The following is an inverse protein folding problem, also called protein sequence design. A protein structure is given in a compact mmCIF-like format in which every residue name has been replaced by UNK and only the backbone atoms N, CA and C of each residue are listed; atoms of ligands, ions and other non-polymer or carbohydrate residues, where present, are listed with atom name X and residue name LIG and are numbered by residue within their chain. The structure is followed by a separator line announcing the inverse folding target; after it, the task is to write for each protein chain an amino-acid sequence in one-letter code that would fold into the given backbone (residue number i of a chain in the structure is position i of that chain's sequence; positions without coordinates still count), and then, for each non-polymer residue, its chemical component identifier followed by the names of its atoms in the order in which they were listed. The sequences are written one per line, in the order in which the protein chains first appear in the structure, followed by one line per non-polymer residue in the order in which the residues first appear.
data_IF_971690242975
#
_entry.id   IF_971690242975
#
_cell.length_a   1.000
_cell.length_b   1.000
_cell.length_c   1.000
_cell.angle_alpha   90.00
_cell.angle_beta   90.00
_cell.angle_gamma   90.00
#
_symmetry.space_group_name_H-M   'P 1'
#
loop_
_entity.id
_entity.type
_entity.pdbx_description
1 polymer ?
#
# COMPACT_ATOMS: atom_id res chain seq x y z
N UNK A 1 -66.63 6.69 -1.67
CA UNK A 1 -64.82 7.89 -1.60
C UNK A 1 -64.18 6.98 -0.64
N UNK A 2 -63.28 6.07 -1.12
CA UNK A 2 -62.40 5.28 -0.34
C UNK A 2 -60.94 6.28 0.61
N UNK A 3 -61.19 6.91 1.92
CA UNK A 3 -60.12 7.14 2.65
C UNK A 3 -58.90 6.09 2.61
N UNK A 4 -57.56 6.35 1.85
CA UNK A 4 -56.56 5.87 2.11
C UNK A 4 -56.06 6.29 3.41
N UNK A 5 -55.54 5.10 4.51
CA UNK A 5 -55.16 5.86 5.77
C UNK A 5 -53.54 6.72 5.78
N UNK A 6 -53.52 7.67 6.39
CA UNK A 6 -52.22 8.48 6.09
C UNK A 6 -50.95 7.37 6.62
N UNK A 7 -51.22 6.66 7.76
CA UNK A 7 -50.13 5.63 7.85
C UNK A 7 -49.60 4.54 6.95
N UNK A 8 -50.27 4.43 5.78
CA UNK A 8 -49.72 3.47 4.87
C UNK A 8 -48.94 4.10 3.67
N UNK A 9 -49.21 5.72 3.77
CA UNK A 9 -47.97 6.24 2.90
C UNK A 9 -46.75 6.35 3.27
N UNK A 10 -46.73 6.38 5.16
CA UNK A 10 -45.16 6.90 5.81
C UNK A 10 -44.56 5.16 5.04
N UNK A 11 -44.90 4.54 5.08
CA UNK A 11 -44.20 2.99 4.87
C UNK A 11 -43.65 2.73 3.72
N UNK A 12 -44.75 3.40 2.34
CA UNK A 12 -43.86 2.87 1.45
C UNK A 12 -42.61 4.06 0.69
N UNK A 13 -42.28 5.10 1.90
CA UNK A 13 -41.55 5.95 1.46
C UNK A 13 -40.09 5.59 2.39
N UNK A 14 -39.52 4.49 2.71
CA UNK A 14 -38.39 3.92 3.95
C UNK A 14 -38.21 2.43 2.65
N UNK A 15 -38.65 2.20 1.32
CA UNK A 15 -37.89 1.46 0.44
C UNK A 15 -37.48 2.20 -0.72
N UNK A 16 -36.56 3.40 -0.62
CA UNK A 16 -35.86 4.05 -1.69
C UNK A 16 -34.54 2.76 -1.90
N UNK A 17 -34.43 1.81 -3.08
CA UNK A 17 -33.72 1.07 -3.57
C UNK A 17 -32.22 2.26 -2.86
N UNK A 18 -31.12 2.00 -2.37
CA UNK A 18 -29.79 2.87 -2.29
C UNK A 18 -29.99 2.77 -4.01
N UNK A 19 -30.42 3.88 -4.82
CA UNK A 19 -29.90 3.68 -5.96
C UNK A 19 -28.15 4.78 -5.87
N UNK A 20 -27.43 3.81 -6.31
CA UNK A 20 -25.85 3.70 -6.71
C UNK A 20 -26.09 4.63 -8.10
N UNK A 21 -25.86 5.80 -7.69
CA UNK A 21 -25.93 6.78 -8.85
C UNK A 21 -24.79 6.03 -10.40
N UNK A 22 -24.85 6.66 -11.33
CA UNK A 22 -24.15 5.84 -12.42
C UNK A 22 -22.48 6.36 -11.81
N UNK A 23 -22.06 5.33 -11.91
CA UNK A 23 -20.19 5.27 -11.50
C UNK A 23 -19.69 5.86 -12.92
N UNK A 24 -19.64 7.76 -12.34
CA UNK A 24 -18.95 8.90 -12.75
C UNK A 24 -17.67 8.88 -13.67
N UNK A 25 -16.74 7.83 -12.67
CA UNK A 25 -15.41 8.35 -12.51
C UNK A 25 -14.64 6.66 -12.07
N UNK A 26 -13.41 6.48 -12.89
CA UNK A 26 -12.33 5.79 -11.72
C UNK A 26 -12.11 6.06 -10.24
N UNK A 27 -12.02 7.32 -9.85
CA UNK A 27 -11.79 8.05 -8.57
C UNK A 27 -13.21 7.41 -8.16
N UNK A 28 -14.19 7.82 -8.37
CA UNK A 28 -15.78 7.00 -7.51
C UNK A 28 -15.50 5.68 -7.13
N UNK A 29 -14.56 4.51 -7.71
CA UNK A 29 -15.14 3.41 -7.28
C UNK A 29 -13.80 3.06 -6.23
N UNK A 30 -13.16 4.20 -5.54
CA UNK A 30 -12.06 3.90 -4.45
C UNK A 30 -10.60 3.80 -5.16
N UNK A 31 -10.30 4.17 -5.97
CA UNK A 31 -8.72 4.16 -6.95
C UNK A 31 -8.19 5.14 -5.90
N UNK A 32 -8.60 6.36 -6.02
CA UNK A 32 -7.93 8.00 -5.17
C UNK A 32 -7.81 7.09 -3.36
N UNK A 33 -8.85 6.69 -2.76
CA UNK A 33 -8.17 6.41 -1.31
C UNK A 33 -7.98 5.06 -1.62
N UNK A 34 -7.52 3.86 -2.18
CA UNK A 34 -6.31 3.16 -2.12
C UNK A 34 -4.89 3.45 -2.44
N UNK A 35 -4.87 4.88 -3.29
CA UNK A 35 -3.60 4.76 -3.64
C UNK A 35 -3.19 5.63 -2.52
N UNK A 36 -4.19 6.79 -2.01
CA UNK A 36 -3.66 7.07 -0.65
C UNK A 36 -3.45 6.07 0.48
N UNK A 37 -3.70 5.37 0.41
CA UNK A 37 -3.86 4.13 1.75
C UNK A 37 -2.41 3.73 1.23
N UNK A 38 -2.12 2.95 0.21
CA UNK A 38 -0.81 2.86 0.00
C UNK A 38 0.17 3.55 0.20
N UNK A 39 0.15 4.71 -0.46
CA UNK A 39 1.08 5.75 -0.66
C UNK A 39 1.74 6.49 0.85
N UNK A 40 0.49 6.14 2.03
CA UNK A 40 0.89 5.94 3.43
C UNK A 40 1.51 4.96 3.80
N UNK A 41 1.15 3.42 3.58
CA UNK A 41 1.35 2.42 4.21
C UNK A 41 2.49 1.95 3.72
N UNK A 42 3.09 2.15 2.51
CA UNK A 42 4.26 1.36 1.69
C UNK A 42 5.24 2.33 2.28
N UNK A 43 5.58 3.29 2.44
CA UNK A 43 7.07 4.35 2.90
C UNK A 43 7.32 2.79 4.56
N UNK A 44 6.55 2.55 5.55
CA UNK A 44 6.74 2.32 6.85
C UNK A 44 7.26 0.35 6.31
N UNK A 45 6.48 0.03 5.46
CA UNK A 45 6.54 -1.48 5.11
C UNK A 45 7.88 -1.53 4.50
N UNK A 46 8.47 -0.21 3.40
CA UNK A 46 10.05 -0.24 3.29
C UNK A 46 10.97 -0.14 3.87
N UNK A 47 10.59 0.39 4.84
CA UNK A 47 11.34 0.80 6.04
C UNK A 47 11.89 -0.23 7.27
N UNK A 48 10.25 -1.19 7.51
CA UNK A 48 10.68 -2.23 8.06
C UNK A 48 11.54 -3.61 7.52
N UNK A 49 11.40 -3.68 5.82
CA UNK A 49 11.98 -4.62 5.32
C UNK A 49 13.38 -4.19 5.37
N UNK A 50 13.64 -2.60 5.33
CA UNK A 50 15.39 -2.35 5.13
C UNK A 50 15.86 -2.69 6.81
N UNK A 51 15.35 -2.58 7.70
CA UNK A 51 15.46 -2.88 9.34
C UNK A 51 15.95 -4.03 9.34
N UNK A 52 14.95 -4.99 8.55
CA UNK A 52 15.06 -6.57 8.90
C UNK A 52 16.03 -7.05 7.91
N UNK A 53 16.41 -6.35 7.19
CA UNK A 53 17.78 -6.74 5.79
C UNK A 53 19.00 -6.33 6.79
N UNK A 54 19.11 -5.11 7.87
CA UNK A 54 20.26 -5.12 8.76
C UNK A 54 19.98 -5.36 9.78
N UNK A 55 18.98 -6.31 10.46
CA UNK A 55 19.48 -6.73 11.42
C UNK A 55 19.50 -8.66 11.18
N UNK A 56 18.95 -8.42 10.73
CA UNK A 56 18.97 -10.33 10.17
C UNK A 56 19.32 -10.77 8.75
N UNK A 57 19.89 -9.78 8.12
CA UNK A 57 20.69 -10.32 6.09
C UNK A 57 19.36 -10.39 6.08
N UNK A 58 18.40 -10.31 5.80
CA UNK A 58 17.15 -10.58 5.11
C UNK A 58 17.54 -9.66 4.07
N UNK A 59 17.14 -10.45 2.30
CA UNK A 59 16.95 -9.86 1.34
C UNK A 59 16.05 -8.82 1.35
N UNK A 60 16.56 -7.52 1.09
CA UNK A 60 15.79 -6.21 0.71
C UNK A 60 15.02 -6.77 -0.46
N UNK A 61 13.75 -6.74 -0.21
CA UNK A 61 12.54 -6.69 -1.26
C UNK A 61 12.66 -5.67 -2.64
N UNK A 62 12.76 -4.49 -2.51
CA UNK A 62 12.84 -3.96 -3.54
C UNK A 62 14.09 -4.03 -4.25
N UNK A 63 14.87 -4.41 -3.92
CA UNK A 63 16.22 -4.43 -4.86
C UNK A 63 16.22 -5.47 -5.28
N UNK A 64 15.49 -7.06 -4.51
CA UNK A 64 15.63 -8.35 -4.97
C UNK A 64 14.84 -8.33 -6.20
N UNK A 65 13.62 -7.34 -5.74
CA UNK A 65 12.34 -7.66 -7.43
C UNK A 65 13.28 -6.81 -8.31
N UNK A 66 13.43 -5.70 -7.91
CA UNK A 66 14.48 -4.70 -9.16
C UNK A 66 15.68 -5.79 -9.58
N UNK A 67 16.21 -6.16 -9.13
CA UNK A 67 17.05 -7.25 -9.73
C UNK A 67 16.12 -8.58 -10.44
N UNK A 68 15.39 -9.13 -10.32
CA UNK A 68 14.42 -10.12 -10.73
C UNK A 68 13.58 -9.31 -12.05
N UNK A 69 13.08 -8.31 -12.22
CA UNK A 69 12.91 -7.86 -13.08
C UNK A 69 13.40 -7.59 -14.18
N UNK A 70 14.93 -7.03 -13.92
CA UNK A 70 15.79 -6.53 -15.12
C UNK A 70 16.50 -7.97 -15.62
N UNK A 71 16.28 -9.34 -15.22
CA UNK A 71 16.67 -10.40 -15.43
C UNK A 71 14.95 -10.79 -16.24
N UNK A 72 14.20 -10.90 -15.84
CA UNK A 72 13.03 -11.45 -16.62
C UNK A 72 12.34 -10.53 -17.83
N UNK A 73 12.60 -8.64 -17.83
CA UNK A 73 12.26 -8.40 -19.23
C UNK A 73 13.35 -8.66 -20.28
N UNK A 74 12.52 -8.23 -21.34
CA UNK A 74 13.41 -7.85 -22.55
C UNK A 74 14.54 -6.61 -22.66
N UNK A 75 15.67 -7.42 -23.17
CA UNK A 75 16.51 -6.55 -23.26
C UNK A 75 16.32 -4.99 -23.76
N UNK A 76 15.35 -4.58 -24.78
CA UNK A 76 15.37 -3.07 -25.40
C UNK A 76 14.29 -2.37 -23.95
N UNK A 77 13.53 -3.27 -23.14
CA UNK A 77 13.18 -2.98 -21.50
C UNK A 77 13.88 -2.11 -20.99
N UNK A 78 14.78 -3.00 -20.82
CA UNK A 78 16.06 -2.51 -20.05
C UNK A 78 16.98 -1.88 -20.23
N UNK A 79 17.21 -1.50 -21.33
CA UNK A 79 18.31 -0.58 -21.94
C UNK A 79 17.41 0.77 -22.06
N UNK A 80 15.94 0.75 -22.75
CA UNK A 80 15.24 2.32 -22.21
C UNK A 80 15.62 2.95 -21.05
N UNK A 81 15.02 1.82 -19.84
CA UNK A 81 15.13 2.25 -18.45
C UNK A 81 16.40 2.93 -18.05
N UNK A 82 17.45 2.32 -18.19
CA UNK A 82 18.42 2.69 -18.00
C UNK A 82 19.11 3.80 -18.83
N UNK A 83 18.57 3.84 -20.21
CA UNK A 83 18.91 5.48 -20.64
C UNK A 83 18.01 6.05 -19.96
N UNK A 84 16.77 6.35 -19.67
CA UNK A 84 16.17 7.68 -19.21
C UNK A 84 16.85 7.77 -17.88
N UNK A 85 17.59 6.65 -17.20
CA UNK A 85 17.90 6.87 -15.81
C UNK A 85 19.59 7.77 -16.22
N UNK A 86 20.20 7.54 -17.12
CA UNK A 86 21.38 8.00 -17.78
C UNK A 86 20.97 9.45 -17.80
N UNK A 87 20.06 9.97 -18.81
CA UNK A 87 19.48 11.25 -19.41
C UNK A 87 19.10 11.80 -18.03
N UNK A 88 17.96 11.42 -17.37
CA UNK A 88 17.75 11.70 -16.26
C UNK A 88 18.67 12.62 -15.52
N UNK A 89 19.86 11.94 -15.09
CA UNK A 89 21.03 12.22 -14.38
C UNK A 89 22.04 13.39 -15.47
N UNK A 90 22.26 13.54 -16.45
CA UNK A 90 22.66 14.30 -17.01
C UNK A 90 22.01 15.36 -17.61
N UNK A 91 20.72 15.27 -17.41
CA UNK A 91 19.31 16.75 -17.21
C UNK A 91 19.38 17.68 -15.94
N UNK A 92 20.20 17.05 -14.65
CA UNK A 92 20.08 17.46 -13.93
C UNK A 92 21.59 17.87 -13.53
N UNK A 93 22.73 17.70 -14.34
CA UNK A 93 24.25 18.14 -14.38
C UNK A 93 24.82 16.68 -13.53
N UNK A 94 24.43 15.76 -13.16
CA UNK A 94 25.12 14.71 -12.16
C UNK A 94 25.47 13.85 -13.23
N UNK A 95 27.08 13.09 -12.84
CA UNK A 95 27.88 12.84 -13.14
C UNK A 95 27.60 11.18 -12.97
N UNK A 96 26.74 10.28 -13.79
CA UNK A 96 26.51 8.98 -14.09
C UNK A 96 27.12 7.99 -13.22
N UNK A 97 28.55 8.47 -13.30
CA UNK A 97 29.68 7.27 -12.63
C UNK A 97 29.56 7.59 -11.06
N UNK A 98 29.39 8.82 -10.65
CA UNK A 98 29.36 8.79 -9.19
C UNK A 98 27.45 8.53 -8.64
N UNK A 99 26.71 9.03 -9.70
CA UNK A 99 25.21 8.94 -8.81
C UNK A 99 24.37 7.68 -9.55
N UNK A 100 24.62 6.97 -10.47
CA UNK A 100 24.20 5.62 -10.90
C UNK A 100 23.87 4.85 -9.79
N UNK A 101 24.31 4.36 -9.06
CA UNK A 101 24.30 3.29 -8.19
C UNK A 101 23.26 4.13 -6.94
N UNK A 102 22.82 5.32 -6.55
CA UNK A 102 21.84 5.71 -6.06
C UNK A 102 20.78 5.93 -6.84
N UNK A 103 20.96 6.33 -8.36
CA UNK A 103 19.84 6.32 -8.99
C UNK A 103 19.09 4.96 -8.99
N UNK A 104 19.74 3.64 -8.99
CA UNK A 104 19.25 2.48 -9.20
C UNK A 104 18.66 2.03 -7.80
N UNK A 105 19.25 2.41 -6.97
CA UNK A 105 18.76 2.19 -5.77
C UNK A 105 17.38 3.24 -5.17
N UNK A 106 17.38 4.31 -5.90
CA UNK A 106 16.43 5.18 -6.09
C UNK A 106 14.73 4.62 -6.25
N UNK A 107 15.59 3.69 -7.86
CA UNK A 107 14.23 3.69 -8.91
C UNK A 107 14.14 2.01 -8.40
N UNK A 108 14.64 1.30 -7.66
CA UNK A 108 14.08 0.10 -7.21
C UNK A 108 13.19 0.49 -5.45
N UNK A 109 13.40 1.58 -5.35
CA UNK A 109 12.36 1.88 -4.25
C UNK A 109 11.47 2.71 -4.27
N UNK A 110 11.40 3.22 -5.77
CA UNK A 110 10.11 4.23 -6.28
C UNK A 110 9.27 2.98 -6.55
N UNK A 111 10.04 2.00 -7.83
CA UNK A 111 9.48 0.62 -8.30
C UNK A 111 8.18 0.39 -7.43
N UNK A 112 8.82 -0.57 -6.30
CA UNK A 112 8.51 -1.33 -5.47
C UNK A 112 7.12 -0.41 -4.31
N UNK A 113 7.53 0.78 -4.60
CA UNK A 113 6.25 1.57 -4.03
C UNK A 113 5.45 2.19 -4.66
N UNK A 114 5.92 2.29 -6.15
CA UNK A 114 4.69 2.60 -7.19
C UNK A 114 3.62 1.38 -7.51
N UNK A 115 4.37 -0.12 -7.38
CA UNK A 115 3.93 -1.36 -7.12
C UNK A 115 2.72 -1.75 -6.56
N UNK A 116 2.95 -1.21 -4.74
CA UNK A 116 2.13 -1.31 -3.69
C UNK A 116 1.17 -0.23 -3.77
N UNK A 117 1.07 0.97 -4.20
CA UNK A 117 -0.11 2.27 -4.63
C UNK A 117 -0.89 1.45 -5.17
N UNK A 118 -0.12 0.84 -6.52
CA UNK A 118 -1.31 0.06 -7.58
C UNK A 118 -2.30 -1.25 -7.26
N UNK A 119 -1.37 -2.09 -6.41
CA UNK A 119 -2.06 -3.44 -5.73
C UNK A 119 -3.15 -2.54 -4.68
N UNK A 120 -2.89 -1.93 -4.09
CA UNK A 120 -3.58 -1.50 -2.99
C UNK A 120 -4.99 -0.62 -3.68
N UNK A 121 -4.68 0.55 -4.39
CA UNK A 121 -5.36 1.03 -5.56
C UNK A 121 -6.35 0.09 -5.92
N UNK A 122 -6.09 -0.78 -6.76
CA UNK A 122 -7.03 -1.97 -7.54
C UNK A 122 -7.79 -2.93 -6.15
N UNK A 123 -7.34 -3.16 -5.05
CA UNK A 123 -8.09 -3.74 -3.93
C UNK A 123 -9.07 -3.03 -3.25
N UNK A 124 -8.76 -1.50 -2.93
CA UNK A 124 -9.95 -0.87 -2.88
C UNK A 124 -10.91 -0.51 -4.21
N UNK A 125 -10.69 -1.02 -5.02
CA UNK A 125 -11.46 -0.58 -6.43
C UNK A 125 -12.15 -2.01 -6.58
N UNK A 126 -11.98 -3.32 -6.21
CA UNK A 126 -12.73 -4.47 -6.47
C UNK A 126 -13.68 -4.39 -5.30
N UNK A 127 -12.80 -4.49 -3.74
CA UNK A 127 -13.95 -3.96 -2.58
C UNK A 127 -15.36 -2.85 -2.61
N UNK A 128 -15.26 -1.89 -3.05
CA UNK A 128 -15.80 -0.90 -3.46
C UNK A 128 -16.54 -1.36 -4.66
N UNK A 129 -16.29 -2.09 -5.83
CA UNK A 129 -16.71 -1.96 -6.99
C UNK A 129 -17.66 -3.64 -6.31
N UNK A 130 -17.27 -4.57 -5.81
CA UNK A 130 -18.31 -5.71 -5.14
C UNK A 130 -18.68 -5.64 -4.63
N UNK A 131 -19.05 -4.12 -3.47
CA UNK A 131 -19.77 -3.84 -2.66
C UNK A 131 -19.50 -4.92 -1.34
N UNK A 132 -18.31 -5.58 -1.18
CA UNK A 132 -17.78 -6.45 -0.17
C UNK A 132 -17.16 -5.55 1.02
N UNK A 133 -17.79 -6.62 2.05
CA UNK A 133 -17.49 -6.00 3.57
C UNK A 133 -15.99 -6.50 3.72
N UNK A 134 -14.66 -5.85 3.59
CA UNK A 134 -13.07 -6.46 3.90
C UNK A 134 -12.95 -6.86 5.23
N UNK A 135 -12.73 -8.64 5.40
CA UNK A 135 -12.71 -8.93 6.86
C UNK A 135 -11.37 -9.14 7.15
N UNK A 136 -10.08 -9.13 7.98
CA UNK A 136 -9.22 -9.33 7.86
C UNK A 136 -8.37 -10.20 7.73
N UNK A 137 -9.39 -11.01 6.74
CA UNK A 137 -8.74 -12.36 5.95
C UNK A 137 -8.43 -11.60 4.63
N UNK A 138 -9.41 -11.36 4.23
CA UNK A 138 -8.87 -10.19 2.92
C UNK A 138 -7.67 -9.25 2.48
N UNK A 139 -7.76 -9.31 4.45
CA UNK A 139 -5.84 -8.35 4.47
C UNK A 139 -4.98 -9.29 4.25
N UNK A 140 -5.07 -10.75 4.98
CA UNK A 140 -4.04 -11.75 4.98
C UNK A 140 -4.16 -12.25 2.95
N UNK A 141 -4.94 -12.14 2.57
CA UNK A 141 -4.76 -12.23 0.98
C UNK A 141 -4.02 -11.28 -0.02
N UNK A 142 -4.52 -10.38 0.54
CA UNK A 142 -3.64 -9.25 -0.03
C UNK A 142 -2.18 -8.92 0.11
N UNK A 143 -2.02 -9.27 1.48
CA UNK A 143 -0.24 -9.56 1.59
C UNK A 143 -0.09 -10.60 1.57
N UNK A 144 -0.26 -11.65 1.29
CA UNK A 144 -0.04 -12.68 0.51
C UNK A 144 0.27 -12.94 -0.85
N UNK A 145 -0.53 -12.78 -1.45
CA UNK A 145 -0.53 -12.12 -2.71
C UNK A 145 0.71 -11.63 -3.40
N UNK A 146 1.01 -10.70 -2.44
CA UNK A 146 2.10 -9.37 -2.88
C UNK A 146 3.21 -9.93 -2.41
N UNK A 147 3.61 -10.92 -0.97
CA UNK A 147 4.25 -10.95 0.04
C UNK A 147 4.88 -12.29 -0.69
N UNK A 148 3.97 -13.19 -0.92
CA UNK A 148 4.75 -15.19 -1.36
C UNK A 148 5.38 -14.80 -2.82
N UNK A 149 5.79 -14.04 -3.61
CA UNK A 149 6.27 -13.62 -4.87
C UNK A 149 7.27 -13.03 -4.40
N UNK A 150 7.41 -12.13 -3.14
CA UNK A 150 8.85 -10.81 -2.66
C UNK A 150 9.40 -12.18 -1.91
N UNK A 151 8.77 -12.92 -1.30
CA UNK A 151 9.61 -14.08 -0.39
C UNK A 151 10.67 -15.42 -1.60
N UNK A 152 9.33 -15.77 -2.36
CA UNK A 152 9.88 -16.44 -3.61
C UNK A 152 11.59 -16.08 -4.18
N UNK A 153 11.10 -15.19 -4.50
CA UNK A 153 12.39 -14.06 -5.32
C UNK A 153 13.46 -13.72 -3.98
N UNK A 154 13.32 -13.15 -2.88
CA UNK A 154 14.35 -12.88 -1.73
C UNK A 154 14.89 -14.54 -1.13
N UNK A 155 14.23 -15.36 -1.64
CA UNK A 155 14.80 -16.73 -1.31
C UNK A 155 15.95 -17.05 -2.01
N UNK A 156 15.19 -16.80 -3.23
CA UNK A 156 16.21 -17.11 -4.65
C UNK A 156 17.75 -16.55 -4.54
N UNK A 157 17.90 -15.66 -3.53
CA UNK A 157 19.48 -15.13 -3.84
C UNK A 157 20.10 -16.01 -2.80
N UNK A 158 19.95 -17.14 -2.10
CA UNK A 158 20.77 -17.93 -1.47
C UNK A 158 20.47 -17.64 -0.15
N UNK A 159 19.49 -17.22 0.16
CA UNK A 159 19.40 -17.24 1.86
C UNK A 159 18.78 -18.42 2.52
N UNK A 160 19.42 -19.16 3.22
CA UNK A 160 19.75 -20.47 3.66
C UNK A 160 19.00 -20.41 5.75
N UNK A 161 18.26 -19.11 6.32
CA UNK A 161 18.24 -19.28 7.63
C UNK A 161 16.68 -19.58 7.32
N UNK A 162 16.13 -20.75 8.31
CA UNK A 162 15.28 -21.60 8.50
C UNK A 162 13.73 -20.29 8.79
N UNK A 163 14.53 -19.14 8.90
CA UNK A 163 12.90 -17.90 9.17
C UNK A 163 13.17 -16.92 8.07
N UNK A 164 14.12 -16.98 7.32
CA UNK A 164 14.25 -16.04 6.22
C UNK A 164 12.32 -15.98 5.54
N UNK A 165 11.82 -17.08 5.02
CA UNK A 165 10.62 -17.11 4.37
C UNK A 165 9.24 -16.51 5.11
N UNK A 166 9.22 -16.27 6.87
CA UNK A 166 8.71 -15.63 7.95
C UNK A 166 8.74 -14.27 7.52
N UNK A 167 10.28 -13.71 8.03
CA UNK A 167 10.73 -13.05 7.81
C UNK A 167 10.63 -11.83 6.81
N UNK A 168 10.55 -12.25 5.64
CA UNK A 168 9.90 -11.27 4.40
C UNK A 168 8.50 -11.24 4.41
N UNK A 169 7.86 -12.40 4.97
CA UNK A 169 6.03 -12.76 4.50
C UNK A 169 5.38 -11.76 5.31
N UNK A 170 6.30 -11.49 6.61
CA UNK A 170 5.10 -11.31 7.74
C UNK A 170 5.01 -9.67 7.88
N UNK A 171 6.38 -8.94 7.08
CA UNK A 171 6.02 -7.71 7.11
C UNK A 171 4.66 -7.25 5.88
N UNK A 172 4.78 -8.33 4.92
CA UNK A 172 3.51 -7.87 3.54
C UNK A 172 2.36 -8.36 4.38
N UNK A 173 2.04 -9.47 5.44
CA UNK A 173 1.02 -10.18 5.92
C UNK A 173 0.24 -9.17 6.87
N UNK A 174 1.30 -8.26 7.44
CA UNK A 174 0.82 -7.02 8.34
C UNK A 174 0.12 -6.15 7.86
N UNK A 175 1.20 -5.77 6.31
CA UNK A 175 0.26 -4.46 6.00
C UNK A 175 -0.84 -4.75 5.11
N UNK A 176 -1.07 -6.17 4.70
CA UNK A 176 -2.36 -6.10 3.99
C UNK A 176 -3.61 -6.34 5.02
N UNK A 177 -3.30 -6.63 6.12
CA UNK A 177 -3.64 -6.76 7.36
C UNK A 177 -4.45 -5.02 7.78
N UNK A 178 -3.29 -4.45 7.93
CA UNK A 178 -3.69 -3.14 8.15
C UNK A 178 -4.74 -2.14 7.01
N UNK A 179 -4.77 -2.20 5.65
CA UNK A 179 -5.04 -1.72 4.57
C UNK A 179 -6.45 -2.00 5.12
N UNK A 180 -7.47 -3.54 5.76
CA UNK A 180 -8.70 -3.38 6.07
C UNK A 180 -9.54 -2.26 6.58
N UNK A 181 -8.69 -1.77 8.24
CA UNK A 181 -9.59 -0.78 8.65
C UNK A 181 -9.14 0.19 8.39
N UNK A 182 -8.31 0.92 7.26
CA UNK A 182 -7.81 2.02 6.82
C UNK A 182 -9.11 1.95 5.81
N UNK A 183 -9.53 0.81 4.92
CA UNK A 183 -10.59 1.16 3.60
C UNK A 183 -11.58 1.24 4.68
N UNK A 184 -12.32 0.82 5.53
CA UNK A 184 -13.12 0.85 6.27
C UNK A 184 -13.42 2.81 6.99
N UNK A 185 -12.37 3.43 7.30
CA UNK A 185 -12.11 4.59 7.82
C UNK A 185 -12.31 5.17 6.65
N UNK A 186 -12.00 5.32 5.47
CA UNK A 186 -11.72 6.04 4.44
C UNK A 186 -13.36 5.76 3.76
N UNK A 187 -13.97 4.67 3.27
CA UNK A 187 -15.46 4.47 3.04
C UNK A 187 -16.56 4.77 4.18
N UNK A 188 -16.32 4.68 5.38
CA UNK A 188 -17.65 5.39 6.20
C UNK A 188 -17.66 7.25 6.16
N UNK A 189 -16.45 7.59 5.63
CA UNK A 189 -16.42 8.74 5.74
C UNK A 189 -16.82 9.56 4.12
N UNK A 190 -16.81 8.57 3.25
CA UNK A 190 -17.20 8.40 1.84
C UNK A 190 -18.72 8.73 1.47
N UNK A 191 -19.01 7.28 2.03
CA UNK A 191 -20.47 7.32 2.33
C UNK A 191 -21.93 8.16 2.96
N UNK A 192 -21.32 8.53 3.38
CA UNK A 192 -22.10 9.84 4.70
C UNK A 192 -23.34 8.79 5.54
N UNK A 193 -23.33 7.23 5.71
CA UNK A 193 -23.56 6.78 6.17
C UNK A 193 -23.57 6.35 7.80
N UNK A 194 -23.89 7.09 8.58
CA UNK A 194 -24.34 7.34 10.16
C UNK A 194 -25.19 5.89 10.22
N UNK A 195 -24.91 5.13 10.51
CA UNK A 195 -25.82 4.60 11.07
C UNK A 195 -25.89 4.55 12.62
N UNK A 196 -27.94 5.07 12.81
CA UNK A 196 -28.02 5.75 14.27
C UNK A 196 -27.79 4.89 15.48
N UNK A 197 -27.01 3.93 15.79
CA UNK A 197 -27.39 3.07 17.28
C UNK A 197 -25.70 3.27 17.07
N UNK A 198 -24.46 3.46 16.77
CA UNK A 198 -23.07 3.39 17.52
C UNK A 198 -22.63 4.77 18.01
N UNK A 199 -23.40 5.76 18.36
CA UNK A 199 -22.48 6.94 19.20
C UNK A 199 -23.02 6.25 20.75
N UNK A 200 -21.68 6.43 21.32
CA UNK A 200 -21.39 6.62 22.11
C UNK A 200 -19.81 6.87 22.97
N UNK A 201 -18.85 6.23 22.49
CA UNK A 201 -17.68 6.62 22.82
C UNK A 201 -16.39 6.92 22.12
N UNK A 202 -16.61 7.13 20.92
CA UNK A 202 -15.76 7.47 19.48
C UNK A 202 -15.78 8.78 19.09
N UNK A 203 -15.18 9.79 19.68
CA UNK A 203 -14.55 10.48 18.62
C UNK A 203 -14.62 10.79 17.66
N UNK A 204 -15.96 11.23 16.91
CA UNK A 204 -15.64 10.90 15.55
C UNK A 204 -14.19 11.58 14.48
N UNK A 205 -13.58 10.89 14.12
CA UNK A 205 -12.17 11.50 14.01
C UNK A 205 -12.57 11.37 11.86
N UNK A 206 -12.55 12.91 11.48
CA UNK A 206 -12.65 13.27 10.42
C UNK A 206 -11.61 12.91 9.77
N UNK A 207 -11.97 12.52 8.44
CA UNK A 207 -11.47 11.86 7.56
C UNK A 207 -10.02 12.38 6.77
N UNK A 208 -9.82 14.01 7.48
CA UNK A 208 -8.39 15.02 6.91
C UNK A 208 -7.86 14.79 8.47
N UNK A 209 -7.94 14.61 9.80
CA UNK A 209 -7.56 14.21 10.80
C UNK A 209 -6.80 12.83 10.81
N UNK A 210 -7.69 11.56 10.11
CA UNK A 210 -7.32 10.51 10.37
C UNK A 210 -6.35 10.28 9.31
N UNK A 211 -5.82 11.15 7.83
CA UNK A 211 -4.99 10.84 7.48
C UNK A 211 -3.64 11.85 7.17
N UNK A 212 -3.76 12.83 8.47
CA UNK A 212 -2.89 13.40 9.06
C UNK A 212 -2.06 12.93 10.40
N UNK A 213 -3.04 11.75 10.71
CA UNK A 213 -2.57 10.55 11.72
C UNK A 213 -1.93 9.72 11.68
N UNK A 214 -2.53 9.34 10.32
CA UNK A 214 -1.87 8.00 9.64
C UNK A 214 -0.70 8.32 8.94
N UNK A 215 -0.31 9.14 8.33
CA UNK A 215 0.85 10.11 7.68
C UNK A 215 1.89 10.31 8.62
N UNK A 216 1.64 11.06 9.82
CA UNK A 216 2.47 10.98 11.01
C UNK A 216 2.91 9.62 11.63
N UNK A 217 2.12 9.20 11.88
CA UNK A 217 2.81 7.41 12.57
C UNK A 217 3.74 6.82 11.28
N UNK A 218 2.99 6.46 10.03
CA UNK A 218 3.68 6.06 9.01
C UNK A 218 5.02 6.39 8.42
N UNK A 219 5.14 8.14 8.85
CA UNK A 219 6.70 8.93 8.67
C UNK A 219 7.30 8.52 9.57
N UNK A 220 6.75 8.30 11.06
CA UNK A 220 7.44 8.19 12.64
C UNK A 220 8.06 6.88 12.24
N UNK A 221 7.62 5.62 11.72
CA UNK A 221 8.14 4.15 11.73
C UNK A 221 8.86 4.47 10.39
N UNK A 222 8.94 4.85 9.14
CA UNK A 222 9.51 4.90 7.88
C UNK A 222 11.13 5.76 8.62
N UNK A 223 10.88 6.93 8.96
CA UNK A 223 12.22 7.70 9.98
C UNK A 223 12.65 6.52 10.58
N UNK A 224 12.30 6.32 11.61
CA UNK A 224 13.23 5.23 12.90
C UNK A 224 13.71 4.11 12.27
N UNK A 225 13.01 2.91 11.52
CA UNK A 225 13.51 2.23 10.83
C UNK A 225 14.33 2.81 9.86
N UNK A 226 14.72 3.02 8.85
CA UNK A 226 15.82 4.01 8.12
C UNK A 226 16.67 4.39 8.96
N UNK A 227 16.47 5.21 9.93
CA UNK A 227 17.90 5.43 10.73
C UNK A 227 18.12 4.93 11.84
N UNK A 228 17.69 3.24 12.41
CA UNK A 228 18.05 2.32 13.39
C UNK A 228 19.09 1.70 12.20
N UNK A 229 18.27 1.12 10.98
CA UNK A 229 18.93 0.11 10.05
C UNK A 229 20.28 1.41 9.57
N UNK A 230 19.71 2.66 9.60
CA UNK A 230 21.24 3.66 8.50
C UNK A 230 22.63 3.27 9.83
N UNK A 231 22.40 3.43 11.12
CA UNK A 231 23.15 3.54 12.16
C UNK A 231 24.07 1.47 12.40
N UNK A 232 22.88 0.88 11.48
CA UNK A 232 23.56 -0.48 11.93
C UNK A 232 24.55 -1.01 10.36
N UNK A 233 24.01 -0.51 9.19
CA UNK A 233 24.77 -0.01 8.51
C UNK A 233 26.47 0.31 8.14
N UNK A 234 26.17 1.26 9.02
CA UNK A 234 27.46 1.94 8.96
C UNK A 234 28.24 1.46 10.01
N UNK A 235 27.80 0.80 11.14
CA UNK A 235 28.89 -0.31 12.05
C UNK A 235 29.31 -1.75 11.06
N UNK A 236 28.51 -1.89 10.19
CA UNK A 236 29.07 -3.21 9.43
C UNK A 236 30.38 -2.50 8.49
N UNK A 237 30.23 -1.37 8.15
CA UNK A 237 31.29 -0.59 7.30
C UNK A 237 32.31 -0.77 7.63
N UNK A 238 32.63 -0.43 9.37
CA UNK A 238 33.83 -0.42 9.96
C UNK A 238 34.42 -1.43 10.94
#
# INVERSE_FOLDING_TARGET
TFLIPIWQVRIMNQIQPASGGPIRSIGDLGFIPGGLAAGLLTPPLVGLIYLLDRLAGLPFAPFAFFDWVARVLPGPVVTFGIDLMIDGLRLVGMSVAAAAKTAEQVGAILMFFSIGVVVSAIFFTVLKSRRVDPKPFSGLILGAIFGLPMAVIGLSTGQSSPFALWGILFPFLAWGIVCVPVYHRLRINADGLITEGEVRWAKVIGRRQFLIRLGAVAATITVLSSGVGGVLAQRDRR
#
